data_IF_271038995648
#
_entry.id   IF_271038995648
#
_cell.length_a   1.000
_cell.length_b   1.000
_cell.length_c   1.000
_cell.angle_alpha   90.00
_cell.angle_beta   90.00
_cell.angle_gamma   90.00
#
_symmetry.space_group_name_H-M   'P 1'
#
loop_
_entity.id
_entity.type
_entity.pdbx_description
1 polymer ?
#
# COMPACT_ATOMS: atom_id res chain seq x y z
N UNK A 1 9.36 -13.28 -5.93
CA UNK A 1 7.92 -13.58 -4.96
C UNK A 1 7.12 -13.07 -6.07
N UNK A 2 5.88 -13.80 -5.28
CA UNK A 2 4.36 -13.90 -6.30
C UNK A 2 3.43 -13.22 -5.69
N UNK A 3 2.82 -11.95 -6.01
CA UNK A 3 1.86 -11.51 -5.91
C UNK A 3 0.50 -11.71 -6.30
N UNK A 4 -1.10 -12.33 -5.63
CA UNK A 4 -2.12 -12.50 -5.87
C UNK A 4 -2.85 -11.21 -5.52
N UNK A 5 -3.34 -10.32 -6.19
CA UNK A 5 -4.48 -9.35 -6.08
C UNK A 5 -5.94 -9.75 -6.74
N UNK A 6 -6.49 -9.35 -5.52
CA UNK A 6 -8.24 -9.17 -5.95
C UNK A 6 -9.02 -8.15 -5.28
N UNK A 7 -9.56 -7.60 -6.38
CA UNK A 7 -10.62 -6.24 -5.95
C UNK A 7 -11.53 -6.00 -6.26
N UNK A 8 -12.44 -5.50 -5.21
CA UNK A 8 -14.03 -5.34 -5.67
C UNK A 8 -14.15 -3.78 -5.79
N UNK A 9 -14.93 -3.06 -6.26
CA UNK A 9 -15.29 -1.92 -6.32
C UNK A 9 -16.80 -1.78 -6.48
N UNK A 10 -17.76 -1.36 -6.16
CA UNK A 10 -19.15 -0.66 -6.17
C UNK A 10 -19.34 0.50 -6.51
N UNK A 11 -20.29 1.65 -7.08
CA UNK A 11 -20.71 2.33 -7.23
C UNK A 11 -22.39 2.79 -7.01
N UNK A 12 -22.86 2.98 -6.27
CA UNK A 12 -23.95 3.66 -5.30
C UNK A 12 -24.63 4.91 -5.21
N UNK A 13 -25.44 5.53 -6.83
CA UNK A 13 -26.18 6.47 -6.14
C UNK A 13 -27.23 6.07 -5.14
N UNK A 14 -27.05 6.71 -4.04
CA UNK A 14 -28.19 7.01 -3.10
C UNK A 14 -29.52 7.72 -3.36
N UNK A 15 -28.69 9.24 -3.77
CA UNK A 15 -29.71 9.62 -4.73
C UNK A 15 -29.20 10.71 -5.74
N UNK A 16 -30.30 11.46 -6.61
CA UNK A 16 -29.65 11.97 -8.09
C UNK A 16 -28.47 12.47 -7.56
N UNK A 17 -28.25 13.18 -6.38
CA UNK A 17 -27.12 13.92 -6.06
C UNK A 17 -25.90 13.30 -5.20
N UNK A 18 -25.99 12.41 -4.94
CA UNK A 18 -25.23 11.50 -3.97
C UNK A 18 -24.53 10.44 -4.39
N UNK A 19 -23.59 9.93 -4.72
CA UNK A 19 -23.05 8.79 -5.35
C UNK A 19 -22.13 8.52 -4.13
N UNK A 20 -22.13 7.26 -4.01
CA UNK A 20 -21.07 7.01 -2.78
C UNK A 20 -20.20 5.54 -3.67
N UNK A 21 -19.64 5.45 -3.46
CA UNK A 21 -18.21 4.31 -3.76
C UNK A 21 -17.33 3.89 -2.70
N UNK A 22 -17.59 2.14 -2.92
CA UNK A 22 -16.63 1.32 -1.82
C UNK A 22 -15.80 0.88 -2.54
N UNK A 23 -14.42 0.56 -1.99
CA UNK A 23 -13.61 -0.34 -2.61
C UNK A 23 -13.08 -0.92 -2.15
N UNK A 24 -12.68 -2.32 -2.11
CA UNK A 24 -12.19 -3.51 -1.24
C UNK A 24 -10.79 -4.13 -2.42
N UNK A 25 -9.72 -4.19 -2.00
CA UNK A 25 -8.55 -5.17 -2.26
C UNK A 25 -8.18 -6.14 -1.24
N UNK A 26 -8.06 -6.92 -1.86
CA UNK A 26 -6.63 -8.18 -1.02
C UNK A 26 -5.30 -8.81 -1.65
N UNK A 27 -4.49 -8.43 -1.11
CA UNK A 27 -3.42 -8.79 -1.77
C UNK A 27 -2.78 -9.93 -0.83
N UNK A 28 -2.12 -11.19 -1.93
CA UNK A 28 -1.74 -12.02 -1.35
C UNK A 28 -0.14 -12.16 -1.44
N UNK A 29 0.88 -12.10 -0.60
CA UNK A 29 2.34 -11.74 -1.06
C UNK A 29 2.69 -13.38 -0.70
N UNK A 30 3.73 -13.92 -1.85
CA UNK A 30 4.75 -15.02 -1.27
C UNK A 30 6.01 -15.00 -1.45
N UNK A 31 6.82 -14.72 -0.60
CA UNK A 31 8.75 -14.41 -1.27
C UNK A 31 9.18 -16.03 -0.58
N UNK A 32 9.76 -16.28 -1.31
CA UNK A 32 10.57 -17.33 -1.29
C UNK A 32 12.36 -17.01 -0.85
N UNK A 33 13.04 -17.09 -0.01
CA UNK A 33 14.34 -17.23 0.14
C UNK A 33 14.76 -18.31 -1.24
N UNK A 34 15.98 -17.77 -2.06
CA UNK A 34 17.08 -18.95 -2.50
C UNK A 34 18.26 -19.31 -1.83
N UNK A 35 18.19 -20.10 -1.99
CA UNK A 35 19.61 -21.39 -1.34
C UNK A 35 20.69 -20.82 -1.56
N UNK A 36 21.01 -19.88 -2.49
CA UNK A 36 22.53 -19.75 -3.13
C UNK A 36 23.01 -18.22 -1.78
N UNK A 37 23.80 -19.14 -0.73
CA UNK A 37 25.21 -17.83 0.22
C UNK A 37 26.01 -17.00 -0.47
N UNK A 38 25.44 -15.83 0.02
CA UNK A 38 27.07 -15.22 -0.18
C UNK A 38 28.05 -15.68 0.43
N UNK A 39 29.10 -15.82 -0.57
CA UNK A 39 30.50 -16.03 0.13
C UNK A 39 31.13 -15.71 1.18
N UNK A 40 30.09 -14.92 1.78
CA UNK A 40 31.02 -13.57 2.80
C UNK A 40 29.96 -13.45 3.90
N UNK A 41 28.66 -14.50 3.69
CA UNK A 41 28.09 -14.70 5.11
C UNK A 41 28.06 -14.89 6.03
N UNK A 42 28.11 -14.92 7.56
CA UNK A 42 28.15 -15.16 8.49
C UNK A 42 27.64 -16.26 9.00
N UNK A 43 27.64 -17.32 9.43
CA UNK A 43 27.01 -18.28 10.08
C UNK A 43 25.97 -18.24 10.66
N UNK A 44 25.96 -16.86 11.41
CA UNK A 44 24.60 -16.89 12.44
C UNK A 44 23.58 -16.46 11.55
N UNK A 45 24.22 -14.90 10.62
CA UNK A 45 23.23 -14.73 9.57
C UNK A 45 22.34 -15.41 8.67
N UNK A 46 22.93 -16.84 7.73
CA UNK A 46 22.63 -17.97 7.14
C UNK A 46 21.41 -18.72 8.28
N UNK A 47 21.93 -18.93 9.76
CA UNK A 47 20.61 -19.90 10.11
C UNK A 47 19.45 -19.12 9.88
N UNK A 48 19.74 -17.85 10.11
CA UNK A 48 18.36 -17.07 10.57
C UNK A 48 17.66 -16.89 8.84
N UNK A 49 18.37 -16.42 8.10
CA UNK A 49 17.83 -16.70 6.51
C UNK A 49 17.14 -18.53 5.75
N UNK A 50 17.87 -19.05 6.49
CA UNK A 50 17.55 -20.21 6.41
C UNK A 50 16.07 -20.89 7.13
N UNK A 51 16.09 -20.80 8.28
CA UNK A 51 14.97 -20.95 9.13
C UNK A 51 13.71 -19.90 8.81
N UNK A 52 14.32 -18.86 8.00
CA UNK A 52 12.91 -17.77 6.96
C UNK A 52 12.01 -18.27 5.87
N UNK A 53 13.18 -19.71 4.97
CA UNK A 53 12.96 -19.86 4.01
C UNK A 53 11.70 -19.61 3.37
N UNK A 54 10.72 -19.51 3.38
CA UNK A 54 9.27 -18.56 2.90
C UNK A 54 8.36 -17.32 3.75
N UNK A 55 7.99 -16.13 3.45
CA UNK A 55 7.15 -15.53 4.05
C UNK A 55 6.02 -15.20 3.62
N UNK A 56 4.61 -15.41 3.88
CA UNK A 56 3.69 -14.72 3.42
C UNK A 56 3.36 -14.26 3.87
N UNK A 57 2.53 -12.99 3.38
CA UNK A 57 1.99 -11.69 3.96
C UNK A 57 0.30 -11.90 3.19
N UNK A 58 -0.47 -10.93 3.76
CA UNK A 58 -1.97 -10.88 3.40
C UNK A 58 -2.45 -9.46 3.19
N UNK A 59 -2.78 -8.83 3.19
CA UNK A 59 -2.96 -7.64 2.84
C UNK A 59 -4.03 -7.13 2.74
N UNK A 60 -4.97 -6.52 3.11
CA UNK A 60 -6.48 -5.77 2.45
C UNK A 60 -6.39 -3.92 2.82
N UNK A 61 -6.58 -3.66 1.51
CA UNK A 61 -6.88 -2.41 1.42
C UNK A 61 -8.32 -2.16 1.36
N UNK A 62 -8.90 -0.81 1.84
CA UNK A 62 -10.33 -0.24 1.72
C UNK A 62 -10.14 0.86 1.24
N UNK A 63 -11.37 1.48 0.56
CA UNK A 63 -11.43 2.62 0.19
C UNK A 63 -13.16 3.28 0.34
N UNK A 64 -13.63 4.60 0.36
CA UNK A 64 -14.97 4.59 0.68
C UNK A 64 -14.65 6.08 0.04
N UNK A 65 -15.55 6.51 -0.64
CA UNK A 65 -15.65 7.70 -1.26
C UNK A 65 -17.38 8.10 -1.22
N UNK A 66 -17.22 9.47 -1.66
CA UNK A 66 -18.55 10.18 -2.00
C UNK A 66 -18.35 11.47 -2.52
N UNK A 67 -19.39 11.53 -3.30
CA UNK A 67 -19.66 12.68 -4.08
C UNK A 67 -20.97 13.07 -4.36
N UNK A 68 -21.09 14.72 -4.22
CA UNK A 68 -22.10 15.55 -3.93
C UNK A 68 -22.29 16.11 -4.68
N UNK A 69 -23.31 16.43 -5.52
CA UNK A 69 -23.60 17.39 -6.34
C UNK A 69 -24.47 18.26 -6.05
N UNK A 70 -24.18 19.44 -5.85
CA UNK A 70 -24.61 20.66 -4.86
C UNK A 70 -25.53 20.71 -6.22
N UNK A 71 -25.38 21.25 -7.19
CA UNK A 71 -25.92 21.55 -8.57
C UNK A 71 -24.94 20.94 -9.51
N UNK A 72 -25.45 21.47 -11.05
CA UNK A 72 -24.80 20.78 -12.49
C UNK A 72 -23.86 21.39 -12.46
N UNK A 73 -22.95 22.24 -11.89
CA UNK A 73 -21.58 22.55 -11.62
C UNK A 73 -21.23 22.73 -11.07
N UNK A 74 -21.51 22.65 -9.62
CA UNK A 74 -20.49 22.29 -8.32
C UNK A 74 -20.48 20.88 -7.50
N UNK A 75 -19.65 20.30 -7.40
CA UNK A 75 -19.76 19.05 -6.64
C UNK A 75 -19.11 19.02 -5.53
N UNK A 76 -18.70 18.17 -4.64
CA UNK A 76 -17.64 17.72 -3.31
C UNK A 76 -17.63 16.60 -3.65
N UNK A 77 -16.22 16.06 -3.60
CA UNK A 77 -16.03 14.96 -3.66
C UNK A 77 -15.11 14.56 -2.10
N UNK A 78 -15.28 13.38 -1.20
CA UNK A 78 -14.77 13.04 -0.14
C UNK A 78 -14.04 11.62 -0.14
N UNK A 79 -12.85 11.35 0.02
CA UNK A 79 -12.69 9.69 -0.21
C UNK A 79 -11.70 9.54 1.51
N UNK A 80 -11.81 8.45 1.74
CA UNK A 80 -11.29 8.05 3.05
C UNK A 80 -10.69 6.57 2.59
N UNK A 81 -9.24 6.15 2.75
CA UNK A 81 -8.58 5.19 2.12
C UNK A 81 -7.34 4.90 3.17
N UNK A 82 -7.63 3.46 3.60
CA UNK A 82 -6.62 2.54 3.80
C UNK A 82 -5.35 1.59 3.30
N UNK A 83 -4.68 2.06 3.23
CA UNK A 83 -3.54 1.80 2.35
C UNK A 83 -2.25 1.20 3.40
N UNK A 84 -1.25 0.25 1.94
CA UNK A 84 -0.02 -0.05 2.77
C UNK A 84 1.04 -0.25 1.94
N UNK A 85 2.29 -0.68 2.40
CA UNK A 85 3.30 -1.00 2.02
C UNK A 85 4.19 -1.84 2.32
N UNK A 86 3.94 -2.86 1.40
CA UNK A 86 4.68 -4.33 1.90
C UNK A 86 5.64 -4.21 1.97
N UNK A 87 6.38 -4.56 3.38
CA UNK A 87 7.71 -5.19 3.48
C UNK A 87 8.62 -5.57 1.83
N UNK A 88 9.31 -5.25 1.74
CA UNK A 88 9.89 -5.56 0.48
C UNK A 88 11.01 -7.18 0.98
N UNK A 89 11.21 -7.77 0.01
CA UNK A 89 11.98 -9.27 0.57
C UNK A 89 13.41 -8.53 0.44
N UNK A 90 14.06 -7.95 0.06
CA UNK A 90 15.11 -6.68 0.39
C UNK A 90 15.22 -5.96 1.04
N UNK A 91 13.85 -5.80 2.39
CA UNK A 91 14.32 -4.97 3.37
C UNK A 91 14.15 -5.74 4.46
N UNK A 92 13.35 -7.33 4.26
CA UNK A 92 13.47 -8.09 5.60
C UNK A 92 14.72 -9.35 5.54
N UNK A 93 15.41 -9.57 4.19
CA UNK A 93 16.40 -10.61 3.96
C UNK A 93 17.88 -10.26 2.95
N UNK A 94 18.11 -8.80 3.37
CA UNK A 94 18.96 -8.45 3.10
C UNK A 94 20.19 -8.60 3.89
N UNK A 95 21.15 -9.43 4.06
CA UNK A 95 22.28 -8.90 4.68
C UNK A 95 23.26 -8.60 3.84
N UNK A 96 24.74 -7.96 4.74
CA UNK A 96 25.54 -7.23 3.95
C UNK A 96 26.77 -7.26 4.74
N UNK A 97 27.94 -8.28 4.90
CA UNK A 97 28.91 -7.84 5.96
C UNK A 97 28.96 -6.74 6.04
N UNK A 98 29.55 -5.60 7.44
CA UNK A 98 30.46 -4.81 7.34
C UNK A 98 31.69 -4.51 6.90
N UNK A 99 32.32 -4.33 5.77
CA UNK A 99 33.77 -4.47 4.98
C UNK A 99 34.46 -3.44 6.26
N UNK A 100 34.74 -2.58 5.41
CA UNK A 100 35.54 -1.12 5.87
C UNK A 100 34.96 -0.12 6.60
N UNK A 101 33.36 -0.44 6.37
CA UNK A 101 32.56 0.41 6.84
C UNK A 101 31.53 0.13 7.79
N UNK A 102 31.73 0.56 8.93
CA UNK A 102 31.41 0.33 10.46
C UNK A 102 29.40 0.37 10.06
N UNK A 103 28.99 -0.11 9.22
CA UNK A 103 27.71 -0.63 8.93
C UNK A 103 27.31 -1.76 8.76
N UNK A 104 26.85 -2.35 8.99
CA UNK A 104 26.50 -3.62 8.63
C UNK A 104 25.17 -4.01 8.57
N UNK A 105 24.72 -4.25 7.54
CA UNK A 105 22.81 -4.70 7.17
C UNK A 105 22.75 -5.72 8.06
N UNK A 106 21.73 -5.62 8.91
CA UNK A 106 21.20 -6.92 9.97
C UNK A 106 20.05 -7.53 8.85
N UNK A 107 19.51 -8.38 8.44
CA UNK A 107 18.14 -8.32 8.30
C UNK A 107 16.98 -9.14 9.16
N UNK A 108 15.93 -8.01 8.81
CA UNK A 108 15.01 -8.32 9.39
C UNK A 108 13.29 -8.51 8.91
N UNK A 109 13.72 -10.26 9.35
CA UNK A 109 12.80 -11.09 8.66
C UNK A 109 11.14 -10.84 9.26
N UNK A 110 11.06 -10.28 10.35
CA UNK A 110 9.61 -9.68 11.30
C UNK A 110 9.00 -8.44 11.14
N UNK A 111 10.03 -7.47 9.57
CA UNK A 111 9.81 -6.34 9.41
C UNK A 111 8.40 -6.31 8.90
N UNK A 112 7.07 -5.67 9.81
CA UNK A 112 5.81 -5.33 9.59
C UNK A 112 5.63 -4.42 8.09
N UNK A 113 3.83 -4.73 7.37
CA UNK A 113 3.54 -3.75 6.82
C UNK A 113 3.87 -2.00 7.08
N UNK A 114 3.67 -1.33 6.50
CA UNK A 114 3.51 -0.12 6.57
C UNK A 114 2.50 0.08 6.03
N UNK A 115 1.17 0.69 7.33
CA UNK A 115 0.19 1.37 6.97
C UNK A 115 -0.43 2.77 6.86
N UNK A 116 -0.86 3.38 5.72
CA UNK A 116 -1.06 4.93 5.54
C UNK A 116 -2.97 4.86 5.29
N UNK A 117 -3.00 5.76 6.26
CA UNK A 117 -5.05 6.29 6.35
C UNK A 117 -5.04 7.53 5.63
N UNK A 118 -5.60 7.98 4.45
CA UNK A 118 -5.50 9.00 3.59
C UNK A 118 -6.83 9.38 3.84
N UNK A 119 -7.32 10.66 3.90
CA UNK A 119 -8.56 11.59 3.89
C UNK A 119 -8.19 13.05 2.83
N UNK A 120 -9.64 12.54 1.91
CA UNK A 120 -9.29 13.88 0.62
C UNK A 120 -10.44 14.20 0.77
N UNK A 121 -10.46 15.78 0.44
CA UNK A 121 -11.91 16.34 0.24
C UNK A 121 -11.83 17.56 -0.51
N UNK A 122 -12.60 17.56 -1.55
CA UNK A 122 -12.10 18.67 -2.57
C UNK A 122 -13.54 19.09 -3.10
N UNK A 123 -13.83 20.16 -3.82
CA UNK A 123 -14.57 20.99 -4.39
C UNK A 123 -14.05 20.80 -5.65
N UNK A 124 -15.44 20.66 -6.66
CA UNK A 124 -14.97 20.99 -8.13
C UNK A 124 -16.14 22.09 -8.50
N UNK A 125 -15.50 22.38 -9.36
CA UNK A 125 -16.63 23.28 -10.59
C UNK A 125 -16.35 22.85 -12.04
N UNK A 126 -17.19 22.32 -13.24
CA UNK A 126 -17.67 22.46 -14.27
C UNK A 126 -18.13 22.86 -14.86
N UNK A 127 -18.18 23.07 -15.77
CA UNK A 127 -18.83 23.95 -16.85
C UNK A 127 -19.01 23.00 -18.34
N UNK A 128 -19.56 23.28 -19.61
CA UNK A 128 -18.66 23.34 -20.73
C UNK A 128 -17.71 23.73 -21.64
N UNK A 129 -17.49 24.68 -20.82
CA UNK A 129 -15.82 25.56 -21.08
C UNK A 129 -14.76 25.96 -20.50
N UNK A 130 -14.90 25.26 -19.03
CA UNK A 130 -14.01 25.14 -17.93
C UNK A 130 -14.56 24.62 -16.48
N UNK A 131 -13.37 23.37 -16.01
CA UNK A 131 -12.72 22.89 -15.41
C UNK A 131 -12.05 23.01 -14.03
N UNK A 132 -12.44 23.46 -12.83
CA UNK A 132 -12.06 23.86 -11.90
C UNK A 132 -11.70 22.82 -10.27
N UNK A 133 -10.97 22.17 -9.90
CA UNK A 133 -10.88 21.58 -8.52
C UNK A 133 -9.50 22.05 -7.96
N UNK A 134 -9.82 22.02 -6.55
CA UNK A 134 -9.15 22.49 -5.26
C UNK A 134 -9.96 20.99 -4.12
N UNK A 135 -8.65 20.28 -4.20
CA UNK A 135 -8.32 19.19 -3.25
C UNK A 135 -7.23 19.16 -2.02
N UNK A 136 -7.98 19.06 -1.13
CA UNK A 136 -7.44 19.03 0.04
C UNK A 136 -6.59 17.42 0.93
N UNK A 137 -5.75 17.35 1.33
CA UNK A 137 -5.54 15.92 1.45
C UNK A 137 -4.79 15.63 2.94
N UNK A 138 -4.93 14.55 3.75
CA UNK A 138 -3.81 14.63 4.84
C UNK A 138 -4.16 13.32 4.64
N UNK A 139 -2.41 12.72 4.64
CA UNK A 139 -1.96 11.02 5.27
C UNK A 139 -1.27 10.59 6.26
N UNK A 140 -1.71 9.83 6.89
CA UNK A 140 -0.78 9.34 8.29
C UNK A 140 0.03 8.26 7.79
#
# INVERSE_FOLDING_TARGET
>A
MTNIGVYLKDDYFATDNLMLSGALRYDYFYSKIGKRRASDERPETSKVLDNASSKTQNILTRSISTVYFLNENFSLAANISHNFKAAKPSQMMQATPAGTGDNPTIPNIDLSNKTSQTYELGLRYSNANSFVGLTGFYTK
#
